data_IF_789135801337
#
_entry.id   IF_789135801337
#
_cell.length_a   1.000
_cell.length_b   1.000
_cell.length_c   1.000
_cell.angle_alpha   90.00
_cell.angle_beta   90.00
_cell.angle_gamma   90.00
#
_symmetry.space_group_name_H-M   'P 1'
#
loop_
_entity.id
_entity.type
_entity.pdbx_description
1 polymer ?
#
# COMPACT_ATOMS: atom_id res chain seq x y z
N UNK A 1 46.50 12.75 26.04
CA UNK A 1 45.56 12.77 24.93
C UNK A 1 44.61 11.97 24.46
N UNK A 2 43.42 11.93 24.98
CA UNK A 2 42.46 10.73 24.50
C UNK A 2 42.44 11.70 22.97
N UNK A 3 42.90 10.90 21.74
CA UNK A 3 42.13 11.49 20.23
C UNK A 3 40.61 11.65 20.38
N UNK A 4 40.01 12.95 20.52
CA UNK A 4 38.54 12.97 19.61
C UNK A 4 38.87 12.75 18.39
N UNK A 5 38.54 11.26 18.33
CA UNK A 5 38.32 11.07 16.78
C UNK A 5 36.70 11.46 16.24
N UNK A 6 36.89 12.79 15.53
CA UNK A 6 35.79 13.21 14.98
C UNK A 6 34.59 12.92 15.11
N UNK A 7 33.29 13.38 15.72
CA UNK A 7 31.61 13.16 15.72
C UNK A 7 31.36 13.56 14.03
N UNK A 8 32.33 14.40 13.26
CA UNK A 8 32.19 14.61 12.01
C UNK A 8 31.95 13.94 11.12
N UNK A 9 33.10 12.34 11.73
CA UNK A 9 32.86 11.16 10.36
C UNK A 9 31.91 10.46 10.39
N UNK A 10 31.29 10.74 11.52
CA UNK A 10 29.55 9.45 11.65
C UNK A 10 28.28 10.39 11.00
N UNK A 11 28.41 11.45 9.61
CA UNK A 11 27.70 11.48 8.72
C UNK A 11 28.22 10.86 7.68
N UNK A 12 28.20 9.91 7.28
CA UNK A 12 28.44 9.60 5.49
C UNK A 12 26.93 9.99 5.06
N UNK A 13 26.83 11.54 4.73
CA UNK A 13 25.91 12.29 4.16
C UNK A 13 24.86 12.03 3.33
N UNK A 14 25.77 11.26 2.26
CA UNK A 14 25.63 11.21 0.79
C UNK A 14 24.64 10.69 0.85
N UNK A 15 24.08 9.09 1.58
CA UNK A 15 22.89 8.82 1.28
C UNK A 15 22.16 8.74 2.17
N UNK A 16 21.65 9.72 2.92
CA UNK A 16 20.33 10.47 3.69
C UNK A 16 19.99 11.57 2.74
N UNK A 17 21.47 12.33 2.20
CA UNK A 17 20.82 13.34 1.40
C UNK A 17 20.48 13.36 0.00
N UNK A 18 20.76 12.24 -0.69
CA UNK A 18 20.28 11.41 -1.53
C UNK A 18 18.59 11.27 -1.57
N UNK A 19 18.05 10.08 -0.22
CA UNK A 19 16.95 10.38 0.41
C UNK A 19 16.09 11.17 0.39
N UNK A 20 16.78 12.29 0.90
CA UNK A 20 15.66 13.66 1.27
C UNK A 20 15.90 14.65 -0.12
N UNK A 21 16.76 14.43 -1.46
CA UNK A 21 16.53 14.78 -2.60
C UNK A 21 15.59 14.24 -3.13
N UNK A 22 15.23 12.86 -3.39
CA UNK A 22 14.44 11.70 -3.65
C UNK A 22 13.03 12.26 -3.26
N UNK A 23 12.95 12.60 -1.76
CA UNK A 23 11.48 12.80 -1.30
C UNK A 23 11.18 14.88 -1.91
N UNK A 24 12.20 15.43 -2.05
CA UNK A 24 11.83 16.36 -2.43
C UNK A 24 11.30 16.39 -3.66
N UNK A 25 12.03 16.19 -4.57
CA UNK A 25 11.97 15.62 -6.47
C UNK A 25 10.27 14.71 -6.21
N UNK A 26 10.32 13.92 -5.51
CA UNK A 26 8.56 13.27 -5.81
C UNK A 26 7.45 14.17 -5.11
N UNK A 27 7.47 15.30 -4.37
CA UNK A 27 6.63 16.41 -3.74
C UNK A 27 6.68 16.86 -4.55
N UNK A 28 7.35 17.37 -5.34
CA UNK A 28 7.45 18.72 -6.62
C UNK A 28 6.52 17.80 -7.99
N UNK A 29 6.86 16.64 -8.26
CA UNK A 29 6.52 15.89 -8.79
C UNK A 29 5.26 15.31 -8.71
N UNK A 30 4.74 14.50 -7.78
CA UNK A 30 3.51 14.29 -7.32
C UNK A 30 2.07 15.10 -7.32
N UNK A 31 2.19 15.90 -7.94
CA UNK A 31 1.00 17.04 -7.95
C UNK A 31 0.74 16.62 -9.60
N UNK A 32 1.52 16.77 -10.34
CA UNK A 32 1.36 16.83 -11.75
C UNK A 32 1.55 15.46 -12.36
N UNK A 33 1.89 13.98 -11.53
CA UNK A 33 1.93 13.05 -12.40
C UNK A 33 1.32 11.89 -11.65
N UNK A 34 1.30 10.94 -11.73
CA UNK A 34 0.70 9.66 -11.65
C UNK A 34 1.52 7.90 -11.94
N UNK A 35 2.13 8.09 -11.10
CA UNK A 35 3.35 6.58 -11.40
C UNK A 35 2.21 4.99 -11.14
N UNK A 36 1.71 4.63 -12.20
CA UNK A 36 0.96 2.96 -12.57
C UNK A 36 1.49 2.03 -11.52
N UNK A 37 1.04 1.36 -10.90
CA UNK A 37 1.68 0.62 -9.74
C UNK A 37 2.34 -0.75 -10.19
N UNK A 38 1.55 -1.34 -11.70
CA UNK A 38 2.10 -2.93 -12.42
C UNK A 38 3.37 -1.89 -13.14
N UNK A 39 3.52 -1.02 -13.50
CA UNK A 39 4.69 -0.02 -14.62
C UNK A 39 6.10 -0.20 -13.92
N UNK A 40 5.28 0.49 -12.42
CA UNK A 40 6.56 0.87 -11.39
C UNK A 40 7.21 -0.68 -10.88
N UNK A 41 6.35 -2.06 -10.84
CA UNK A 41 6.55 -2.67 -10.15
C UNK A 41 7.20 -3.30 -11.53
N UNK A 42 7.61 -3.18 -12.93
CA UNK A 42 7.65 -3.61 -13.76
C UNK A 42 9.36 -2.83 -14.14
N UNK A 43 9.51 -1.86 -13.66
CA UNK A 43 10.73 -0.92 -14.07
C UNK A 43 11.51 -1.27 -13.09
N UNK A 44 11.44 -1.73 -11.90
CA UNK A 44 11.70 -2.49 -10.59
C UNK A 44 12.42 -3.61 -10.93
N UNK A 45 11.84 -4.70 -11.38
CA UNK A 45 11.95 -6.33 -12.24
C UNK A 45 12.84 -5.84 -12.99
N UNK A 46 12.62 -5.38 -14.24
CA UNK A 46 13.94 -5.13 -15.35
C UNK A 46 15.27 -4.50 -14.97
N UNK A 47 14.79 -3.29 -13.82
CA UNK A 47 16.61 -2.76 -13.26
C UNK A 47 17.27 -4.18 -12.53
N UNK A 48 16.62 -4.94 -11.92
CA UNK A 48 16.57 -5.86 -10.86
C UNK A 48 17.83 -6.74 -11.74
N UNK A 49 17.37 -6.92 -13.34
CA UNK A 49 17.65 -7.96 -14.26
C UNK A 49 18.65 -7.31 -15.03
N UNK A 50 18.73 -6.51 -14.92
CA UNK A 50 19.53 -5.76 -15.76
C UNK A 50 21.20 -5.55 -15.40
N UNK A 51 21.36 -5.35 -14.41
CA UNK A 51 22.53 -4.85 -13.73
C UNK A 51 22.76 -4.87 -12.41
N UNK A 52 23.79 -5.20 -11.27
CA UNK A 52 25.18 -4.74 -11.73
C UNK A 52 25.44 -3.85 -10.54
N UNK A 53 24.93 -3.85 -9.46
CA UNK A 53 25.42 -3.22 -8.02
C UNK A 53 26.11 -4.09 -7.22
N UNK A 54 27.51 -3.38 -7.00
CA UNK A 54 28.28 -4.75 -5.98
C UNK A 54 28.04 -4.12 -4.58
N UNK A 55 27.23 -3.22 -4.12
CA UNK A 55 26.66 -3.18 -3.01
C UNK A 55 25.27 -3.74 -2.76
N UNK A 56 25.21 -4.64 -1.68
CA UNK A 56 23.97 -5.19 -1.20
C UNK A 56 22.95 -3.90 -0.47
N UNK A 57 21.76 -4.22 -1.22
CA UNK A 57 20.49 -3.38 -0.53
C UNK A 57 20.66 -3.14 1.03
N UNK A 58 20.61 -4.39 1.39
CA UNK A 58 20.90 -4.12 3.09
C UNK A 58 22.27 -3.50 3.61
N UNK A 59 23.39 -3.36 3.25
CA UNK A 59 24.44 -2.30 3.33
C UNK A 59 24.10 -0.61 3.07
N UNK A 60 23.37 -0.70 2.20
CA UNK A 60 22.30 0.69 1.95
C UNK A 60 21.62 1.25 2.77
N UNK A 61 20.98 0.12 3.33
CA UNK A 61 20.04 1.04 4.44
C UNK A 61 20.09 0.55 6.05
N UNK A 62 21.35 0.10 6.01
CA UNK A 62 22.06 -0.14 7.52
C UNK A 62 22.02 1.20 8.29
N UNK A 63 22.60 2.30 7.63
CA UNK A 63 22.79 3.48 8.32
C UNK A 63 21.41 3.87 8.34
N UNK A 64 20.22 3.65 7.77
CA UNK A 64 19.10 4.14 8.23
C UNK A 64 18.38 3.71 8.98
N UNK A 65 18.61 2.56 9.42
CA UNK A 65 18.44 1.66 10.83
C UNK A 65 19.12 2.46 11.81
N UNK A 66 19.83 3.16 12.17
CA UNK A 66 20.44 4.14 13.54
C UNK A 66 19.05 4.71 13.85
N UNK A 67 18.08 5.46 12.66
CA UNK A 67 17.37 6.22 13.33
C UNK A 67 15.86 5.67 13.20
N UNK A 68 15.31 5.62 14.43
CA UNK A 68 13.81 5.10 15.20
C UNK A 68 12.87 5.23 13.71
N UNK A 69 13.02 5.99 13.15
CA UNK A 69 11.64 5.96 11.88
C UNK A 69 12.18 4.87 10.92
N UNK A 70 13.03 4.48 10.88
CA UNK A 70 13.58 2.89 9.95
C UNK A 70 13.86 2.16 10.52
N UNK A 71 13.35 1.84 12.20
CA UNK A 71 13.96 0.63 12.98
C UNK A 71 13.49 -0.81 12.08
N UNK A 72 11.99 -0.74 11.58
CA UNK A 72 11.25 -1.39 10.96
C UNK A 72 11.93 -1.76 9.26
N UNK A 73 12.87 -1.05 8.89
CA UNK A 73 14.01 -2.39 7.42
C UNK A 73 14.32 -2.87 7.85
N UNK A 74 14.54 -3.83 6.67
CA UNK A 74 15.60 -5.32 6.65
C UNK A 74 16.46 -5.44 7.67
N UNK A 75 16.17 -6.46 8.45
CA UNK A 75 17.94 -6.40 8.81
C UNK A 75 18.77 -7.32 8.77
N UNK A 76 18.23 -8.31 7.75
CA UNK A 76 19.20 -10.19 7.36
C UNK A 76 18.48 -10.01 5.56
N UNK A 77 19.36 -10.49 4.90
CA UNK A 77 19.31 -10.96 3.51
C UNK A 77 17.88 -11.78 3.60
N UNK A 78 17.40 -12.77 4.22
CA UNK A 78 16.08 -12.74 4.01
C UNK A 78 14.85 -11.87 4.39
N UNK A 79 14.92 -11.25 5.13
CA UNK A 79 13.36 -9.94 5.34
C UNK A 79 14.07 -9.37 3.89
N UNK A 80 15.08 -8.63 3.52
CA UNK A 80 15.99 -7.70 2.62
C UNK A 80 15.15 -8.50 1.13
N UNK A 81 15.17 -9.46 0.88
CA UNK A 81 14.25 -10.48 -0.13
C UNK A 81 13.18 -10.32 -0.10
N UNK A 82 12.58 -10.41 1.22
CA UNK A 82 11.12 -10.32 1.10
C UNK A 82 10.57 -8.94 1.14
N UNK A 83 11.48 -7.51 1.63
CA UNK A 83 11.15 -6.32 1.51
C UNK A 83 10.94 -6.12 -0.01
N UNK A 84 12.19 -6.36 -0.88
CA UNK A 84 12.25 -6.71 -2.54
C UNK A 84 10.99 -6.86 -3.37
N UNK A 85 10.70 -8.40 -2.60
CA UNK A 85 9.77 -9.04 -3.24
C UNK A 85 8.38 -8.23 -3.26
N UNK A 86 7.85 -7.78 -2.13
CA UNK A 86 6.56 -6.83 -2.08
C UNK A 86 6.77 -6.11 -3.13
N UNK A 87 8.17 -5.38 -3.41
CA UNK A 87 8.08 -3.60 -4.17
C UNK A 87 8.59 -4.23 -6.11
N UNK A 88 9.01 -5.54 -6.10
CA UNK A 88 8.59 -6.35 -7.27
C UNK A 88 7.61 -6.76 -8.29
N UNK A 89 6.50 -7.22 -7.24
CA UNK A 89 5.50 -8.19 -7.49
C UNK A 89 4.46 -7.58 -8.13
N UNK A 90 3.53 -7.97 -8.41
CA UNK A 90 2.13 -7.11 -8.81
C UNK A 90 1.75 -6.44 -7.51
N UNK A 91 1.67 -5.44 -7.16
CA UNK A 91 1.35 -4.82 -5.88
C UNK A 91 -0.26 -5.49 -5.35
N UNK A 92 -0.87 -6.22 -4.33
CA UNK A 92 -1.68 -6.63 -3.99
C UNK A 92 -2.40 -6.27 -2.58
N UNK A 93 -1.35 -4.10 -2.37
CA UNK A 93 -1.56 -3.76 -1.43
C UNK A 93 -0.86 -2.34 -1.60
N UNK A 94 -1.90 -1.24 -1.04
CA UNK A 94 -0.75 -0.21 -0.76
C UNK A 94 0.27 -0.12 -0.30
N UNK A 95 1.58 0.36 -1.02
CA UNK A 95 3.23 0.40 -0.07
C UNK A 95 3.35 1.68 -0.13
N UNK A 96 4.06 1.67 1.01
CA UNK A 96 4.54 3.03 1.74
C UNK A 96 5.61 3.83 0.79
N UNK A 97 5.36 5.14 0.30
CA UNK A 97 6.14 5.78 -0.49
C UNK A 97 7.83 5.74 -0.10
N UNK A 98 7.87 5.81 1.01
CA UNK A 98 9.50 5.52 1.21
C UNK A 98 9.91 3.68 1.52
N UNK A 99 9.45 3.25 1.10
CA UNK A 99 9.63 1.98 0.64
C UNK A 99 10.25 1.99 -0.87
N UNK A 100 9.35 2.67 -1.72
CA UNK A 100 9.32 3.10 -2.85
C UNK A 100 11.12 3.65 -3.22
N UNK A 101 10.92 4.91 -2.64
CA UNK A 101 12.41 5.88 -2.49
C UNK A 101 13.43 5.57 -1.58
N UNK A 102 13.41 4.23 -1.18
CA UNK A 102 14.86 3.44 -0.42
C UNK A 102 14.78 2.50 -1.72
N UNK A 103 14.04 2.02 -2.43
CA UNK A 103 14.49 1.10 -3.42
C UNK A 103 15.11 1.71 -5.43
N UNK A 104 14.27 3.44 -4.97
CA UNK A 104 14.47 3.82 -6.01
C UNK A 104 16.19 4.38 -5.88
N UNK A 105 16.57 4.84 -4.84
CA UNK A 105 17.61 5.64 -4.39
C UNK A 105 18.24 4.10 -4.51
N UNK A 106 18.41 3.04 -4.21
CA UNK A 106 19.26 1.93 -4.57
C UNK A 106 19.68 1.23 -5.61
N UNK A 107 17.92 1.34 -6.93
CA UNK A 107 18.50 0.92 -7.75
C UNK A 107 18.70 2.09 -9.08
N UNK A 108 18.24 2.69 -8.60
CA UNK A 108 18.53 4.00 -9.96
C UNK A 108 19.17 5.61 -9.58
N UNK A 109 19.76 5.07 -7.79
CA UNK A 109 20.18 6.64 -7.34
C UNK A 109 19.54 7.89 -6.91
N UNK A 110 18.61 7.75 -8.07
CA UNK A 110 17.67 9.54 -8.18
C UNK A 110 16.31 9.07 -8.43
N UNK A 111 15.75 10.15 -8.00
CA UNK A 111 14.38 9.77 -8.77
C UNK A 111 14.18 9.94 -10.69
N UNK A 112 14.99 11.15 -10.69
CA UNK A 112 14.91 10.93 -12.05
C UNK A 112 15.26 10.31 -13.04
N UNK A 113 16.35 8.94 -12.64
CA UNK A 113 16.85 8.38 -13.39
C UNK A 113 15.77 7.32 -13.26
N UNK A 114 15.17 6.97 -11.97
CA UNK A 114 13.97 5.98 -12.21
C UNK A 114 12.82 6.58 -13.31
N UNK A 115 12.58 7.92 -13.35
CA UNK A 115 11.55 8.11 -14.09
C UNK A 115 12.04 7.70 -15.60
N UNK A 116 12.89 7.96 -16.04
CA UNK A 116 13.23 8.03 -17.32
C UNK A 116 13.46 6.21 -17.59
N UNK A 117 13.58 5.33 -16.57
CA UNK A 117 13.37 4.17 -16.42
C UNK A 117 11.99 3.56 -16.86
N UNK A 118 10.99 4.47 -16.08
CA UNK A 118 10.00 3.97 -15.66
C UNK A 118 9.50 4.03 -17.24
N UNK A 119 9.58 5.39 -17.60
CA UNK A 119 9.18 5.85 -18.89
C UNK A 119 9.10 5.11 -20.45
N UNK A 120 10.70 4.38 -20.29
CA UNK A 120 11.14 3.29 -20.85
C UNK A 120 10.56 2.16 -21.00
N UNK A 121 10.06 2.04 -20.04
CA UNK A 121 9.42 0.60 -19.09
C UNK A 121 8.10 0.45 -19.68
N UNK A 122 6.97 1.74 -19.96
CA UNK A 122 5.88 2.02 -19.88
C UNK A 122 5.56 1.93 -21.72
N UNK A 123 6.62 2.74 -21.86
CA UNK A 123 6.71 2.33 -23.95
C UNK A 123 7.09 1.06 -24.11
N UNK A 124 7.60 0.57 -24.26
CA UNK A 124 8.18 -1.22 -24.08
C UNK A 124 6.59 -1.84 -23.69
N UNK A 125 5.93 -1.71 -23.03
CA UNK A 125 4.49 -2.42 -22.19
C UNK A 125 3.41 -2.18 -23.73
N UNK A 126 3.97 -0.77 -23.77
CA UNK A 126 2.81 -0.34 -24.89
C UNK A 126 2.83 -0.62 -26.19
N UNK A 127 4.87 -0.87 -26.90
CA UNK A 127 5.05 -1.50 -27.97
C UNK A 127 4.25 -2.96 -27.73
N UNK A 128 4.76 -3.73 -26.36
CA UNK A 128 4.01 -5.10 -26.35
C UNK A 128 2.70 -5.27 -26.61
N UNK A 129 2.17 -4.56 -26.18
CA UNK A 129 0.64 -4.38 -26.08
C UNK A 129 0.53 -4.33 -27.82
N UNK A 130 1.37 -3.29 -28.73
CA UNK A 130 0.60 -3.17 -30.21
C UNK A 130 1.57 -4.26 -30.74
N UNK A 131 2.11 -4.91 -30.41
CA UNK A 131 2.86 -6.07 -31.18
C UNK A 131 2.93 -7.56 -30.73
N UNK A 132 0.93 -7.49 -29.88
CA UNK A 132 0.42 -8.78 -29.94
C UNK A 132 -0.24 -8.32 -30.69
N UNK A 133 -0.07 -9.27 -31.44
CA UNK A 133 -1.30 -9.76 -32.64
C UNK A 133 -2.66 -9.60 -31.88
N UNK A 134 -3.87 -8.53 -32.25
CA UNK A 134 -4.97 -8.61 -32.08
C UNK A 134 -5.41 -9.41 -33.34
N UNK A 135 -6.13 -10.81 -32.56
CA UNK A 135 -6.71 -11.77 -32.65
C UNK A 135 -8.30 -11.05 -33.26
N UNK A 136 -8.60 -10.43 -34.69
CA UNK A 136 -9.81 -9.86 -34.83
C UNK A 136 -10.87 -10.42 -34.40
N UNK A 137 -11.50 -9.94 -33.24
CA UNK A 137 -13.04 -9.79 -33.42
C UNK A 137 -13.49 -9.30 -34.48
N UNK A 138 -13.79 -10.57 -35.50
CA UNK A 138 -14.47 -9.97 -36.75
C UNK A 138 -15.93 -8.79 -36.51
N UNK A 139 -15.66 -7.73 -37.29
CA UNK A 139 -16.80 -6.87 -37.46
C UNK A 139 -17.55 -5.87 -36.46
N UNK A 140 -16.99 -5.04 -36.43
CA UNK A 140 -18.05 -3.72 -35.62
C UNK A 140 -19.36 -3.58 -36.03
N UNK A 141 -19.83 -3.88 -35.58
CA UNK A 141 -21.29 -3.24 -34.87
C UNK A 141 -21.79 -1.62 -34.09
N UNK A 142 -21.70 -0.94 -34.66
CA UNK A 142 -22.11 0.32 -34.24
C UNK A 142 -23.30 0.09 -33.12
N UNK A 143 -23.06 0.55 -31.81
CA UNK A 143 -23.82 0.67 -31.05
C UNK A 143 -25.08 2.06 -31.47
N UNK A 144 -26.05 2.31 -32.13
CA UNK A 144 -27.13 2.78 -32.58
C UNK A 144 -27.93 2.46 -31.89
N UNK A 145 -28.70 2.59 -31.04
CA UNK A 145 -29.72 2.26 -29.95
C UNK A 145 -31.07 3.06 -30.96
N UNK A 146 -31.24 2.25 -32.15
CA UNK A 146 -32.69 2.26 -32.52
C UNK A 146 -33.07 1.32 -33.90
N UNK A 147 -33.32 0.59 -33.16
CA UNK A 147 -33.70 -0.59 -34.31
C UNK A 147 -35.01 -1.55 -33.61
N UNK A 148 -36.14 -1.78 -34.69
CA UNK A 148 -36.96 -2.07 -33.71
C UNK A 148 -36.63 -4.00 -34.18
N UNK A 149 -37.90 -4.71 -33.18
CA UNK A 149 -37.46 -6.04 -33.02
C UNK A 149 -37.27 -6.62 -34.20
N UNK A 150 -36.14 -7.40 -34.84
CA UNK A 150 -36.10 -7.95 -35.97
C UNK A 150 -36.46 -9.09 -35.57
N UNK A 151 -37.25 -9.94 -36.33
CA UNK A 151 -37.93 -11.08 -35.67
C UNK A 151 -37.10 -12.31 -37.04
N UNK A 152 -35.69 -12.84 -36.00
CA UNK A 152 -35.18 -13.81 -36.42
C UNK A 152 -35.44 -14.86 -36.17
N UNK A 153 -36.46 -15.56 -36.74
CA UNK A 153 -36.96 -16.95 -36.82
C UNK A 153 -35.61 -17.80 -37.01
N UNK A 154 -34.91 -18.63 -36.39
CA UNK A 154 -33.94 -19.54 -36.83
C UNK A 154 -34.15 -20.90 -37.62
N UNK A 155 -33.99 -21.24 -38.65
CA UNK A 155 -33.80 -22.36 -39.38
C UNK A 155 -32.32 -23.64 -38.58
N UNK A 156 -32.37 -24.06 -37.56
CA UNK A 156 -31.45 -24.79 -37.15
C UNK A 156 -31.49 -26.25 -38.26
N UNK A 157 -30.53 -26.73 -38.29
CA UNK A 157 -30.60 -28.03 -38.93
C UNK A 157 -30.13 -29.32 -38.22
N UNK A 158 -29.89 -28.70 -36.74
CA UNK A 158 -29.39 -30.29 -36.10
C UNK A 158 -30.47 -30.04 -34.61
N UNK A 159 -30.52 -29.13 -34.47
CA UNK A 159 -31.32 -29.02 -33.07
C UNK A 159 -32.55 -28.98 -32.97
N UNK A 160 -33.58 -29.84 -33.41
CA UNK A 160 -34.61 -30.30 -33.51
C UNK A 160 -35.37 -31.13 -32.10
N UNK A 161 -36.75 -30.62 -31.97
CA UNK A 161 -37.55 -31.36 -30.96
C UNK A 161 -37.01 -31.49 -30.05
N UNK A 162 -37.11 -32.39 -28.47
CA UNK A 162 -36.90 -32.98 -27.56
C UNK A 162 -35.21 -32.76 -27.64
N UNK A 163 -34.39 -32.51 -28.13
CA UNK A 163 -32.71 -32.42 -27.96
C UNK A 163 -33.18 -30.78 -27.23
N UNK A 164 -33.83 -30.40 -28.01
CA UNK A 164 -33.81 -28.91 -27.47
C UNK A 164 -34.40 -28.10 -25.75
N UNK A 165 -35.48 -29.21 -26.11
CA UNK A 165 -36.03 -29.00 -24.20
C UNK A 165 -35.43 -30.07 -23.37
N UNK A 166 -34.69 -30.90 -24.22
CA UNK A 166 -33.84 -31.02 -22.67
C UNK A 166 -32.29 -30.39 -22.65
N UNK A 167 -32.38 -30.20 -23.35
CA UNK A 167 -31.17 -28.89 -23.12
C UNK A 167 -31.58 -28.00 -22.26
N UNK A 168 -33.03 -27.25 -22.48
CA UNK A 168 -33.18 -25.63 -22.38
C UNK A 168 -33.41 -26.36 -20.54
N UNK A 169 -34.05 -27.65 -20.27
CA UNK A 169 -34.67 -27.92 -19.40
C UNK A 169 -32.82 -28.49 -18.00
N UNK A 170 -32.17 -28.89 -18.91
CA UNK A 170 -31.24 -28.84 -18.07
C UNK A 170 -30.26 -27.83 -17.96
N UNK A 171 -30.10 -26.48 -18.48
CA UNK A 171 -29.92 -25.44 -18.65
C UNK A 171 -30.65 -24.74 -17.58
N UNK A 172 -31.65 -24.78 -17.30
CA UNK A 172 -32.53 -24.18 -15.95
C UNK A 172 -32.30 -24.68 -14.71
N UNK A 173 -31.65 -26.56 -14.85
CA UNK A 173 -31.13 -26.92 -13.44
C UNK A 173 -29.80 -26.94 -13.18
N UNK A 174 -29.34 -25.20 -14.04
CA UNK A 174 -27.76 -24.82 -13.66
C UNK A 174 -27.03 -25.66 -13.62
N UNK A 175 -26.90 -26.90 -14.98
CA UNK A 175 -26.09 -27.83 -15.14
C UNK A 175 -24.89 -26.92 -16.20
N UNK A 176 -23.12 -27.33 -15.88
CA UNK A 176 -22.28 -26.56 -16.09
C UNK A 176 -22.22 -26.08 -17.87
N UNK A 177 -22.28 -25.45 -18.86
CA UNK A 177 -22.10 -25.38 -20.07
C UNK A 177 -21.15 -26.41 -20.72
N UNK A 178 -20.32 -26.31 -20.27
CA UNK A 178 -19.01 -27.35 -20.35
C UNK A 178 -19.61 -28.94 -20.23
N UNK A 179 -19.92 -29.26 -19.51
CA UNK A 179 -20.28 -30.78 -19.06
C UNK A 179 -22.24 -31.29 -20.47
N UNK A 180 -22.41 -29.82 -20.43
CA UNK A 180 -23.86 -30.43 -21.50
C UNK A 180 -23.06 -30.51 -23.21
N UNK A 181 -21.48 -29.51 -23.35
CA UNK A 181 -21.17 -29.77 -24.52
C UNK A 181 -20.55 -31.27 -24.77
N UNK A 182 -19.66 -31.96 -23.93
CA UNK A 182 -19.23 -33.16 -23.87
C UNK A 182 -20.09 -33.79 -24.00
N UNK A 183 -21.69 -33.80 -23.23
CA UNK A 183 -22.89 -34.87 -23.01
C UNK A 183 -23.40 -34.68 -24.54
N UNK A 184 -23.68 -33.53 -25.33
CA UNK A 184 -24.72 -33.98 -26.23
C UNK A 184 -23.69 -33.98 -27.82
N UNK A 185 -22.31 -33.31 -27.70
CA UNK A 185 -21.42 -33.62 -28.74
C UNK A 185 -21.90 -31.70 -29.44
N UNK A 186 -22.28 -30.47 -28.99
CA UNK A 186 -22.90 -29.42 -29.00
C UNK A 186 -21.83 -28.75 -28.83
N UNK A 187 -21.60 -26.60 -29.62
CA UNK A 187 -20.72 -26.24 -29.64
C UNK A 187 -21.16 -25.27 -28.34
N UNK A 188 -20.50 -24.86 -27.52
CA UNK A 188 -20.37 -23.99 -26.41
C UNK A 188 -21.23 -22.42 -27.14
N UNK A 189 -20.69 -21.69 -28.55
CA UNK A 189 -21.43 -20.85 -29.12
C UNK A 189 -23.02 -21.26 -29.62
N UNK A 190 -23.13 -22.45 -29.45
CA UNK A 190 -24.77 -23.17 -30.24
C UNK A 190 -25.77 -22.89 -28.85
N UNK A 191 -25.23 -23.34 -27.78
CA UNK A 191 -26.05 -23.17 -26.08
C UNK A 191 -26.18 -22.03 -25.78
N UNK A 192 -24.71 -20.92 -26.34
CA UNK A 192 -25.15 -19.54 -26.18
C UNK A 192 -26.12 -18.78 -26.76
N UNK A 193 -26.32 -19.51 -28.20
CA UNK A 193 -27.04 -19.09 -29.14
C UNK A 193 -28.91 -19.18 -28.60
N UNK A 194 -28.67 -20.26 -28.03
CA UNK A 194 -29.93 -20.91 -27.58
C UNK A 194 -30.63 -20.15 -26.45
N UNK A 195 -29.58 -19.56 -25.32
CA UNK A 195 -29.95 -19.01 -24.51
C UNK A 195 -30.23 -18.01 -24.48
N UNK A 196 -29.92 -16.91 -25.60
CA UNK A 196 -30.42 -15.53 -26.29
C UNK A 196 -31.01 -16.26 -27.23
N UNK A 197 -31.72 -16.88 -27.11
CA UNK A 197 -33.16 -16.84 -28.20
C UNK A 197 -34.28 -17.22 -27.05
N UNK A 198 -34.04 -17.97 -25.68
CA UNK A 198 -34.83 -17.82 -24.78
C UNK A 198 -34.32 -17.62 -23.45
N UNK A 199 -35.07 -15.84 -23.21
CA UNK A 199 -34.51 -15.13 -22.23
C UNK A 199 -34.98 -15.66 -21.00
N UNK A 200 -35.91 -16.29 -20.33
CA UNK A 200 -36.93 -16.92 -19.31
C UNK A 200 -35.21 -18.27 -18.79
N UNK A 201 -34.86 -19.09 -19.98
CA UNK A 201 -34.12 -20.11 -19.38
C UNK A 201 -33.17 -19.55 -19.05
N UNK A 202 -32.36 -18.63 -19.90
CA UNK A 202 -30.86 -17.87 -19.79
C UNK A 202 -31.19 -17.18 -17.96
N UNK A 203 -32.68 -16.79 -17.44
CA UNK A 203 -32.34 -15.67 -16.59
C UNK A 203 -32.47 -17.30 -14.92
N UNK A 204 -33.17 -18.37 -15.44
CA UNK A 204 -33.10 -19.35 -14.95
C UNK A 204 -32.00 -20.16 -14.71
N UNK A 205 -30.72 -20.41 -15.77
CA UNK A 205 -29.66 -20.70 -15.92
C UNK A 205 -28.67 -19.69 -15.13
N UNK A 206 -28.86 -18.59 -15.00
CA UNK A 206 -28.14 -17.61 -14.07
C UNK A 206 -28.32 -17.04 -12.68
N UNK A 207 -29.20 -17.81 -12.61
CA UNK A 207 -30.00 -17.84 -11.25
C UNK A 207 -29.22 -19.17 -10.17
N UNK A 208 -29.27 -20.41 -11.14
CA UNK A 208 -28.91 -21.29 -10.61
C UNK A 208 -27.26 -21.82 -10.63
N UNK A 209 -26.58 -21.16 -11.49
CA UNK A 209 -25.43 -20.95 -11.71
C UNK A 209 -24.84 -20.03 -9.58
N UNK A 210 -25.58 -18.94 -10.25
CA UNK A 210 -25.06 -17.87 -8.91
C UNK A 210 -25.13 -18.74 -7.81
N UNK A 211 -26.59 -19.30 -7.40
CA UNK A 211 -26.83 -20.60 -6.10
C UNK A 211 -25.86 -21.15 -6.18
N UNK A 212 -25.43 -21.58 -6.96
CA UNK A 212 -24.42 -23.54 -7.39
C UNK A 212 -22.73 -22.21 -6.65
N UNK A 213 -22.32 -21.08 -6.78
CA UNK A 213 -21.39 -20.86 -6.77
C UNK A 213 -21.19 -20.24 -5.34
N UNK A 214 -22.66 -19.87 -4.62
CA UNK A 214 -22.48 -18.96 -3.59
C UNK A 214 -22.49 -20.44 -2.46
N UNK A 215 -22.90 -21.68 -3.07
CA UNK A 215 -22.98 -22.76 -2.22
C UNK A 215 -21.60 -23.40 -2.11
N UNK A 216 -20.52 -23.21 -3.38
CA UNK A 216 -19.40 -23.87 -3.20
C UNK A 216 -18.24 -22.87 -2.32
N UNK A 217 -18.47 -21.53 -2.48
CA UNK A 217 -17.85 -20.49 -1.83
C UNK A 217 -18.26 -20.57 0.08
N UNK A 218 -19.48 -21.16 0.02
CA UNK A 218 -19.77 -21.08 1.47
C UNK A 218 -19.07 -22.51 1.88
N UNK A 219 -19.27 -23.84 1.14
CA UNK A 219 -18.90 -24.65 1.48
C UNK A 219 -17.05 -24.48 1.85
N UNK A 220 -16.30 -23.95 0.82
CA UNK A 220 -14.93 -23.73 1.13
C UNK A 220 -15.17 -22.87 2.84
N UNK A 221 -15.49 -22.06 2.70
CA UNK A 221 -15.69 -20.85 3.79
C UNK A 221 -15.94 -21.99 5.25
N UNK A 222 -17.02 -22.73 5.06
CA UNK A 222 -17.15 -23.76 6.31
C UNK A 222 -16.25 -24.99 6.71
N UNK A 223 -15.66 -24.96 5.10
CA UNK A 223 -14.34 -26.33 5.33
C UNK A 223 -12.96 -26.18 6.11
N UNK A 224 -12.98 -24.23 6.08
CA UNK A 224 -11.38 -23.81 6.44
C UNK A 224 -11.67 -23.52 7.67
N UNK A 225 -12.99 -22.92 8.40
CA UNK A 225 -13.63 -23.03 9.47
C UNK A 225 -13.05 -24.11 10.60
N UNK A 226 -13.93 -25.28 9.55
CA UNK A 226 -13.53 -26.23 10.37
C UNK A 226 -12.48 -26.91 10.43
N UNK A 227 -11.51 -26.82 9.76
CA UNK A 227 -10.41 -26.96 9.96
C UNK A 227 -9.30 -26.45 11.04
N UNK A 228 -9.82 -24.89 11.19
CA UNK A 228 -9.11 -24.12 12.27
C UNK A 228 -10.13 -23.28 13.18
N UNK A 229 -10.69 -24.18 13.97
CA UNK A 229 -11.87 -23.29 15.07
C UNK A 229 -11.28 -22.71 15.91
N UNK A 230 -10.00 -22.48 16.32
CA UNK A 230 -9.37 -21.51 17.41
C UNK A 230 -9.19 -19.84 16.65
N UNK A 231 -9.15 -20.07 15.44
CA UNK A 231 -8.49 -19.17 14.45
C UNK A 231 -9.68 -18.04 14.06
N UNK A 232 -9.76 -16.58 14.91
CA UNK A 232 -10.44 -15.73 14.46
C UNK A 232 -10.53 -15.42 13.06
N UNK A 233 -11.82 -14.62 12.64
CA UNK A 233 -11.97 -14.09 11.35
C UNK A 233 -10.99 -13.63 10.67
N UNK A 234 -10.28 -12.82 11.04
CA UNK A 234 -8.84 -11.57 10.27
C UNK A 234 -8.15 -12.71 10.63
N UNK A 235 -7.82 -13.94 11.05
CA UNK A 235 -6.41 -14.40 10.58
C UNK A 235 -7.29 -15.80 9.98
N UNK A 236 -8.08 -16.27 9.35
CA UNK A 236 -8.84 -16.73 8.23
C UNK A 236 -9.04 -16.24 7.11
N UNK A 237 -9.38 -15.13 6.85
CA UNK A 237 -9.38 -13.90 5.69
C UNK A 237 -7.55 -13.75 5.17
N UNK A 238 -7.14 -13.77 6.15
CA UNK A 238 -5.25 -14.04 5.94
C UNK A 238 -4.87 -14.99 5.18
N UNK A 239 -5.48 -16.52 5.20
CA UNK A 239 -4.96 -17.54 4.89
C UNK A 239 -5.88 -17.80 3.52
N UNK A 240 -7.44 -17.47 3.43
CA UNK A 240 -7.91 -17.33 1.64
C UNK A 240 -8.51 -15.99 1.98
N UNK A 241 -7.88 -14.75 1.15
CA UNK A 241 -8.54 -13.88 0.85
C UNK A 241 -9.52 -13.49 -0.35
N UNK A 242 -9.03 -14.66 -1.26
CA UNK A 242 -9.70 -14.65 -2.25
C UNK A 242 -11.30 -14.87 -2.06
N UNK A 243 -11.83 -16.18 -1.24
CA UNK A 243 -13.15 -16.40 -0.83
C UNK A 243 -13.90 -15.73 0.01
N UNK A 244 -12.96 -14.75 1.24
CA UNK A 244 -13.87 -13.83 1.87
C UNK A 244 -14.14 -12.62 0.63
N UNK A 245 -13.30 -12.01 -0.17
CA UNK A 245 -13.62 -11.10 -1.00
C UNK A 245 -14.46 -11.35 -1.25
N UNK A 246 -15.23 -12.47 -2.38
CA UNK A 246 -16.13 -13.01 -3.16
C UNK A 246 -17.55 -13.31 -2.36
N UNK A 247 -17.23 -14.04 -0.96
CA UNK A 247 -18.50 -14.10 -0.60
C UNK A 247 -19.11 -12.28 0.24
N UNK A 248 -17.92 -11.04 0.68
CA UNK A 248 -18.63 -10.17 0.99
C UNK A 248 -19.23 -9.49 -0.18
N UNK A 249 -18.79 -9.48 -1.32
CA UNK A 249 -19.26 -8.77 -2.70
C UNK A 249 -20.64 -9.35 -2.81
N UNK A 250 -21.16 -10.96 -2.69
CA UNK A 250 -22.08 -11.54 -3.31
C UNK A 250 -23.12 -11.83 -2.40
N UNK A 251 -22.41 -11.90 -1.15
CA UNK A 251 -22.97 -12.58 0.61
C UNK A 251 -22.94 -12.37 1.91
N UNK A 252 -22.90 -10.77 1.89
CA UNK A 252 -22.15 -10.00 3.08
C UNK A 252 -23.16 -10.83 4.37
N UNK A 253 -24.58 -10.59 4.28
CA UNK A 253 -25.58 -11.20 5.39
C UNK A 253 -25.21 -12.31 5.80
N UNK A 254 -24.90 -13.13 4.99
CA UNK A 254 -24.43 -14.69 5.47
C UNK A 254 -23.10 -15.11 6.33
N UNK A 255 -22.03 -13.88 5.56
CA UNK A 255 -21.03 -13.83 5.76
C UNK A 255 -21.04 -13.51 7.50
N UNK A 256 -21.70 -12.25 7.51
CA UNK A 256 -21.67 -11.69 9.03
C UNK A 256 -22.22 -12.17 10.31
N UNK A 257 -22.84 -12.89 9.75
CA UNK A 257 -23.86 -13.70 10.44
C UNK A 257 -23.17 -14.62 10.97
N UNK A 258 -22.20 -15.50 9.93
CA UNK A 258 -21.22 -16.33 10.61
C UNK A 258 -20.01 -15.86 10.75
N UNK A 259 -19.88 -15.07 11.19
CA UNK A 259 -18.64 -14.21 11.59
C UNK A 259 -18.90 -13.48 13.49
N UNK A 260 -20.52 -13.67 13.83
CA UNK A 260 -20.90 -13.93 15.00
C UNK A 260 -20.63 -15.48 16.09
N UNK A 261 -20.34 -16.26 15.11
CA UNK A 261 -20.26 -17.63 15.84
C UNK A 261 -18.42 -18.17 15.67
N UNK A 262 -18.13 -17.05 15.79
CA UNK A 262 -16.09 -17.04 15.59
C UNK A 262 -15.51 -16.67 17.05
N UNK A 263 -15.05 -17.56 17.91
CA UNK A 263 -14.42 -17.10 19.23
C UNK A 263 -13.73 -15.98 18.49
N UNK A 264 -13.84 -14.72 19.66
CA UNK A 264 -13.10 -13.32 19.17
C UNK A 264 -11.91 -13.56 20.19
N UNK A 265 -10.79 -13.52 19.24
CA UNK A 265 -9.38 -13.42 19.81
C UNK A 265 -9.30 -12.77 21.33
N UNK A 266 -8.76 -13.48 22.15
CA UNK A 266 -8.37 -13.26 23.15
C UNK A 266 -8.09 -11.39 23.28
N UNK A 267 -7.89 -10.51 23.61
CA UNK A 267 -7.91 -9.46 23.52
C UNK A 267 -6.52 -9.76 24.66
N UNK A 268 -5.44 -9.47 23.49
CA UNK A 268 -3.73 -9.49 23.60
C UNK A 268 -3.81 -8.04 24.80
N UNK A 269 -3.45 -8.11 25.63
CA UNK A 269 -2.69 -7.90 26.65
C UNK A 269 -1.33 -6.69 25.47
N UNK A 270 -1.95 -5.59 25.69
CA UNK A 270 -0.85 -4.51 25.26
C UNK A 270 -0.19 -4.62 26.35
N UNK A 271 1.11 -4.68 26.55
CA UNK A 271 2.04 -4.60 27.25
C UNK A 271 1.64 -3.46 27.72
N UNK A 272 1.65 -2.76 29.00
CA UNK A 272 1.88 -1.63 29.63
C UNK A 272 3.06 -0.81 29.43
N UNK A 273 2.90 0.32 28.61
CA UNK A 273 4.17 1.06 27.94
C UNK A 273 4.06 1.65 29.34
N UNK A 274 5.67 1.98 29.56
CA UNK A 274 6.03 2.65 30.81
C UNK A 274 6.77 3.88 30.21
N UNK A 275 5.62 5.00 30.50
CA UNK A 275 5.69 6.09 30.12
C UNK A 275 6.27 7.14 31.24
N UNK A 276 6.58 6.81 31.98
CA UNK A 276 8.14 7.42 32.90
C UNK A 276 8.64 7.47 32.51
N UNK A 277 9.25 6.25 32.12
CA UNK A 277 10.98 6.12 31.28
C UNK A 277 11.43 6.51 30.59
N UNK A 278 9.53 6.89 29.57
CA UNK A 278 10.06 7.17 28.10
C UNK A 278 9.92 8.85 28.28
N UNK A 279 9.22 9.51 29.61
CA UNK A 279 9.35 11.00 29.53
C UNK A 279 10.84 11.30 30.18
N UNK A 280 11.13 10.54 30.75
CA UNK A 280 12.60 10.75 31.56
C UNK A 280 13.58 10.50 30.29
N UNK A 281 13.81 9.75 29.23
CA UNK A 281 14.50 9.59 28.58
C UNK A 281 14.54 11.16 27.13
N UNK A 282 13.27 11.03 27.03
CA UNK A 282 12.88 12.63 26.73
C UNK A 282 13.69 13.56 26.85
N UNK A 283 13.33 13.79 28.12
CA UNK A 283 13.92 15.36 29.12
C UNK A 283 15.50 14.97 29.37
N UNK A 284 15.87 13.81 29.40
CA UNK A 284 17.24 13.92 28.84
C UNK A 284 17.50 14.83 27.96
N UNK A 285 17.49 13.85 26.56
CA UNK A 285 17.89 14.04 25.09
C UNK A 285 17.47 15.92 24.65
N UNK A 286 16.28 16.29 25.39
CA UNK A 286 16.03 17.87 25.44
C UNK A 286 17.28 18.51 25.88
N UNK A 287 17.46 17.75 27.57
CA UNK A 287 18.54 18.83 27.89
C UNK A 287 20.11 18.83 27.21
N UNK A 288 20.58 17.91 27.11
CA UNK A 288 21.56 17.67 26.52
C UNK A 288 21.53 18.67 25.05
N UNK A 289 20.21 18.96 24.25
CA UNK A 289 20.30 19.49 23.40
C UNK A 289 20.08 21.15 23.44
N UNK A 290 19.93 21.42 24.80
CA UNK A 290 19.74 22.49 25.12
C UNK A 290 21.01 23.18 25.32
N UNK A 291 21.43 22.60 26.18
CA UNK A 291 22.85 22.63 26.97
C UNK A 291 24.34 23.02 25.82
N UNK A 292 23.72 22.21 24.90
CA UNK A 292 24.57 21.99 23.32
C UNK A 292 24.22 23.36 22.96
N UNK A 293 23.30 23.81 22.49
CA UNK A 293 23.27 24.71 21.93
C UNK A 293 23.46 26.51 22.93
N UNK A 294 23.53 26.30 24.20
CA UNK A 294 23.89 27.38 25.29
C UNK A 294 25.52 27.70 25.11
N UNK A 295 25.99 26.35 24.79
CA UNK A 295 27.21 26.20 24.97
C UNK A 295 28.22 26.84 23.83
N UNK A 296 27.15 27.18 22.71
CA UNK A 296 27.56 27.25 21.27
C UNK A 296 26.77 29.05 20.98
N UNK A 297 25.77 29.43 21.41
CA UNK A 297 25.46 30.89 21.48
C UNK A 297 25.39 31.48 22.68
N UNK A 298 25.17 32.31 23.35
CA UNK A 298 24.61 33.41 23.97
C UNK A 298 23.17 33.91 23.94
N UNK A 299 22.73 34.00 23.18
CA UNK A 299 21.38 34.56 22.44
C UNK A 299 19.77 32.94 22.96
N UNK A 300 19.22 33.68 23.09
CA UNK A 300 18.04 33.20 23.37
C UNK A 300 18.05 31.48 22.76
N UNK A 301 17.05 30.47 23.15
CA UNK A 301 17.35 28.82 22.52
C UNK A 301 16.10 28.75 21.83
N UNK A 302 15.63 28.91 20.33
CA UNK A 302 14.70 28.89 19.74
C UNK A 302 13.74 27.34 19.39
N UNK A 303 12.98 27.41 19.25
CA UNK A 303 12.49 26.31 19.06
C UNK A 303 12.36 25.50 18.02
N UNK A 304 12.80 26.23 16.63
CA UNK A 304 13.03 25.51 15.58
C UNK A 304 14.81 24.87 15.89
N UNK A 305 15.59 25.89 16.55
CA UNK A 305 17.30 24.78 17.28
C UNK A 305 16.77 23.72 17.86
N UNK A 306 16.06 23.73 18.63
CA UNK A 306 15.58 22.65 19.52
C UNK A 306 14.79 21.50 19.19
N UNK A 307 14.49 22.15 17.88
CA UNK A 307 13.48 20.68 17.49
C UNK A 307 14.60 20.32 16.37
N UNK A 308 15.39 20.88 15.83
CA UNK A 308 16.39 20.57 14.32
C UNK A 308 17.42 19.61 15.61
N UNK A 309 17.59 19.84 16.77
CA UNK A 309 18.91 18.65 17.83
C UNK A 309 17.66 17.60 17.90
N UNK A 310 16.58 17.45 18.25
CA UNK A 310 15.76 16.41 18.83
C UNK A 310 14.53 16.57 17.22
N UNK A 311 15.01 15.92 16.78
CA UNK A 311 13.77 15.48 15.76
C UNK A 311 12.55 14.82 15.85
N UNK A 312 12.90 13.94 17.02
CA UNK A 312 11.03 13.19 18.04
C UNK A 312 10.71 14.12 18.66
N UNK A 313 11.18 15.22 18.92
CA UNK A 313 9.90 16.16 19.52
C UNK A 313 8.61 16.28 18.93
N UNK A 314 8.29 16.17 17.77
CA UNK A 314 7.31 16.89 17.22
C UNK A 314 6.11 15.74 17.43
N UNK A 315 7.26 14.56 16.74
CA UNK A 315 5.82 13.11 17.14
C UNK A 315 5.79 12.60 18.97
N UNK A 316 6.75 13.04 19.44
CA UNK A 316 6.56 13.05 21.13
C UNK A 316 5.21 13.89 21.38
N UNK A 317 5.28 15.01 21.29
CA UNK A 317 4.47 15.36 21.69
C UNK A 317 3.29 15.87 20.91
N UNK A 318 2.54 14.78 20.37
CA UNK A 318 1.42 15.01 19.28
C UNK A 318 0.35 14.64 20.48
N UNK A 319 0.55 13.79 21.53
CA UNK A 319 -0.35 13.39 22.60
C UNK A 319 0.01 14.37 23.33
N UNK A 320 -1.35 15.37 23.68
CA UNK A 320 -1.26 16.15 24.62
C UNK A 320 -1.54 15.87 26.07
N UNK A 321 -1.30 14.70 26.49
CA UNK A 321 -1.92 13.99 27.74
C UNK A 321 -0.40 12.60 28.25
N UNK A 322 0.70 13.17 27.52
CA UNK A 322 1.82 12.22 27.79
C UNK A 322 2.90 12.97 27.98
N UNK A 323 4.21 12.96 28.14
CA UNK A 323 5.64 13.49 28.57
C UNK A 323 5.16 14.94 29.26
N UNK A 324 4.42 14.84 30.45
CA UNK A 324 4.62 15.51 31.50
C UNK A 324 5.90 16.72 32.03
N UNK A 325 7.20 15.94 32.13
CA UNK A 325 8.56 16.41 32.32
C UNK A 325 9.24 16.91 31.59
N UNK A 326 9.33 16.66 30.41
CA UNK A 326 9.63 16.90 29.23
C UNK A 326 8.91 18.18 28.81
N UNK A 327 7.68 18.25 28.76
CA UNK A 327 7.05 19.14 28.50
C UNK A 327 7.09 20.80 29.45
N UNK A 328 7.35 20.18 30.61
CA UNK A 328 7.56 21.47 31.72
C UNK A 328 8.63 22.04 32.15
N UNK A 329 9.85 21.09 31.26
CA UNK A 329 11.32 21.68 30.92
C UNK A 329 11.19 22.42 29.60
N UNK A 330 10.43 21.83 28.76
CA UNK A 330 10.52 22.82 27.62
C UNK A 330 9.56 23.89 27.72
N UNK A 331 8.83 24.14 28.18
CA UNK A 331 8.04 25.34 29.20
C UNK A 331 9.17 26.21 29.37
N UNK A 332 9.29 26.29 30.83
CA UNK A 332 10.50 26.46 31.22
C UNK A 332 12.04 27.09 30.42
N UNK A 333 12.36 26.68 29.80
CA UNK A 333 13.79 27.16 28.53
C UNK A 333 12.84 28.25 27.66
N UNK A 334 11.56 27.52 27.12
CA UNK A 334 11.37 28.64 25.87
C UNK A 334 10.21 29.69 26.37
N UNK A 335 9.97 29.80 27.55
CA UNK A 335 9.59 31.27 28.00
C UNK A 335 10.30 32.12 28.38
N UNK A 336 11.96 31.57 29.24
CA UNK A 336 13.40 32.45 29.43
C UNK A 336 13.55 32.59 28.13
N UNK A 337 13.13 32.30 26.70
CA UNK A 337 13.97 32.87 25.55
C UNK A 337 12.87 34.06 25.35
N UNK A 338 11.74 34.15 25.87
CA UNK A 338 10.79 35.70 25.36
C UNK A 338 10.68 36.38 26.23
N UNK A 339 11.19 36.62 27.77
CA UNK A 339 11.61 37.31 28.72
C UNK A 339 13.08 38.10 28.54
N UNK A 340 13.93 37.52 27.54
CA UNK A 340 14.98 38.07 27.42
C UNK A 340 14.64 39.14 26.34
N UNK A 341 13.86 39.01 25.43
CA UNK A 341 14.16 40.13 24.51
C UNK A 341 13.14 41.39 24.61
N UNK A 342 12.37 41.19 25.63
CA UNK A 342 11.67 42.51 26.39
C UNK A 342 12.90 43.57 26.99
N UNK A 343 13.80 42.86 28.23
CA UNK A 343 14.50 43.90 28.55
C UNK A 343 15.50 44.67 27.70
N UNK A 344 16.35 43.89 26.90
CA UNK A 344 17.15 44.68 25.48
C UNK A 344 16.31 46.05 25.13
N UNK A 345 15.42 46.03 24.60
CA UNK A 345 14.55 47.28 24.05
C UNK A 345 14.43 48.67 24.86
N UNK A 346 14.50 48.69 26.29
CA UNK A 346 13.95 49.43 27.33
C UNK A 346 15.53 50.43 27.16
N UNK A 347 16.83 50.16 27.06
CA UNK A 347 17.82 50.72 27.94
C UNK A 347 18.41 51.31 26.56
N UNK A 348 18.23 52.02 25.51
CA UNK A 348 18.53 52.50 24.53
C UNK A 348 17.14 53.65 23.95
N UNK A 349 17.67 54.60 24.60
CA UNK A 349 16.58 56.06 24.50
C UNK A 349 16.33 56.62 25.71
N UNK A 350 17.63 57.99 26.16
CA UNK A 350 17.80 58.61 26.56
C UNK A 350 19.27 59.23 26.74
N UNK A 351 19.86 59.81 25.59
CA UNK A 351 20.89 61.06 25.96
C UNK A 351 20.88 61.42 24.60
N UNK A 352 20.12 62.39 24.22
CA UNK A 352 20.24 63.52 23.07
C UNK A 352 18.97 64.76 23.97
N UNK A 353 20.04 66.18 24.42
CA UNK A 353 18.73 67.23 24.54
C UNK A 353 19.63 68.07 24.93
N UNK A 354 19.88 69.31 24.18
CA UNK A 354 21.03 70.32 24.34
C UNK A 354 19.92 71.23 25.56
N UNK A 355 20.49 71.79 26.64
CA UNK A 355 21.22 73.46 26.42
C UNK A 355 22.30 73.45 27.47
#
# INVERSE_FOLDING_TARGET
MIQQASSQKLWLRPAFLNLANNVIDLAVIGRVMSLESCAVAATYRTAVLQGGRSASLLDRIEPLRRFHLFESLPKDEKSTESFMSQLIRPPRRSIHPLKHLLLIDWLFDDLHSFLKAYDAEVARLVQRVASTTSRKPDKQVSLSNAAAPTKNTPRPKRLKGELKEVLLSKLGKGIPKQKLCEELEISISTINRLLRANPVTNALAIEARNSRELAEHRAQWRYLHNLHPELGIQALRNIIPSIYAWLYRNDKAWLMAKEQTFVKPAKVEKYPVDWEARDSRLLSMIRMAYEAITGLQRGPVTTTELYARVPMLSSCLENRNRYPASRAFLSTVLHRSKSTVLHDHVQCGKASGFR
#
